data_IF_579609117354
#
_entry.id   IF_579609117354
#
_cell.length_a   1.000
_cell.length_b   1.000
_cell.length_c   1.000
_cell.angle_alpha   90.00
_cell.angle_beta   90.00
_cell.angle_gamma   90.00
#
_symmetry.space_group_name_H-M   'P 1'
#
loop_
_entity.id
_entity.type
_entity.pdbx_description
1 polymer ?
#
# COMPACT_ATOMS: atom_id res chain seq x y z
N UNK A 1 10.14 -8.44 -0.81
CA UNK A 1 10.27 -6.86 -0.69
C UNK A 1 10.07 -6.87 -1.77
N UNK A 2 8.57 -6.13 -1.73
CA UNK A 2 8.18 -5.01 -1.13
C UNK A 2 7.27 -5.14 -0.24
N UNK A 3 7.11 -4.21 1.32
CA UNK A 3 6.42 -4.13 2.34
C UNK A 3 5.49 -2.86 1.64
N UNK A 4 4.31 -3.06 1.26
CA UNK A 4 3.04 -2.04 1.77
C UNK A 4 2.56 -1.67 2.54
N UNK A 5 2.74 -0.46 3.24
CA UNK A 5 1.95 -0.37 4.27
C UNK A 5 1.02 0.96 4.41
N UNK A 6 0.08 0.14 4.74
CA UNK A 6 -0.90 1.39 4.96
C UNK A 6 -1.83 1.54 5.81
N UNK A 7 -1.66 3.02 5.87
CA UNK A 7 -2.27 3.93 6.98
C UNK A 7 -3.65 4.89 6.99
N UNK A 8 -4.44 4.18 7.64
CA UNK A 8 -6.04 4.85 7.34
C UNK A 8 -6.10 5.41 8.49
N UNK A 9 -7.14 6.60 8.47
CA UNK A 9 -8.12 6.73 9.40
C UNK A 9 -10.00 5.67 9.84
N UNK A 10 -10.06 5.86 10.71
CA UNK A 10 -10.83 5.07 11.34
C UNK A 10 -12.12 4.99 10.18
N UNK A 11 -12.69 6.31 9.88
CA UNK A 11 -13.61 6.90 9.18
C UNK A 11 -13.57 5.80 8.04
N UNK A 12 -12.70 5.55 7.14
CA UNK A 12 -12.55 5.00 6.37
C UNK A 12 -13.32 3.66 6.40
N UNK A 13 -12.93 2.98 7.16
CA UNK A 13 -13.52 1.50 7.45
C UNK A 13 -14.97 1.62 7.05
N UNK A 14 -15.84 2.92 7.65
CA UNK A 14 -17.18 2.27 7.78
C UNK A 14 -17.54 3.09 6.41
N UNK A 15 -16.94 3.16 5.30
CA UNK A 15 -17.55 3.91 3.85
C UNK A 15 -17.14 2.92 2.49
N UNK A 16 -16.03 1.96 3.12
CA UNK A 16 -14.85 1.42 2.24
C UNK A 16 -14.49 0.06 2.61
N UNK A 17 -14.38 -0.94 2.26
CA UNK A 17 -14.11 -1.96 2.35
C UNK A 17 -12.29 -2.10 2.39
N UNK A 18 -12.11 -2.21 3.59
CA UNK A 18 -10.52 -2.33 3.35
C UNK A 18 -9.86 -3.46 3.09
N UNK A 19 -10.54 -4.83 2.92
CA UNK A 19 -9.96 -6.01 2.50
C UNK A 19 -9.95 -5.67 0.75
N UNK A 20 -10.93 -5.15 0.22
CA UNK A 20 -10.86 -5.16 -1.06
C UNK A 20 -9.86 -4.13 -1.46
N UNK A 21 -9.81 -3.38 -0.81
CA UNK A 21 -8.48 -2.26 -0.92
C UNK A 21 -7.24 -2.98 -1.12
N UNK A 22 -7.12 -4.12 0.02
CA UNK A 22 -5.97 -4.88 0.05
C UNK A 22 -5.89 -5.67 -1.61
N UNK A 23 -6.92 -6.71 -1.81
CA UNK A 23 -7.16 -7.25 -3.03
C UNK A 23 -6.49 -6.30 -4.21
N UNK A 24 -7.26 -5.30 -4.29
CA UNK A 24 -6.87 -4.24 -5.66
C UNK A 24 -5.26 -3.98 -5.49
N UNK A 25 -4.71 -3.93 -4.50
CA UNK A 25 -3.55 -3.61 -4.41
C UNK A 25 -2.31 -4.63 -4.86
N UNK A 26 -2.80 -5.84 -3.80
CA UNK A 26 -1.83 -6.81 -3.62
C UNK A 26 -1.94 -7.15 -5.16
N UNK A 27 -2.73 -7.57 -5.94
CA UNK A 27 -2.72 -7.81 -7.68
C UNK A 27 -2.10 -6.40 -8.34
N UNK A 28 -2.25 -5.51 -8.00
CA UNK A 28 -1.71 -4.44 -8.91
C UNK A 28 -0.19 -4.45 -8.73
N UNK A 29 0.42 -4.91 -7.78
CA UNK A 29 1.69 -5.05 -7.24
C UNK A 29 2.47 -6.02 -8.02
N UNK A 30 1.58 -7.67 -7.97
CA UNK A 30 1.57 -8.61 -8.66
C UNK A 30 2.08 -8.53 -10.19
N UNK A 31 0.98 -7.85 -10.99
CA UNK A 31 0.68 -7.37 -11.97
C UNK A 31 1.67 -6.80 -12.42
N UNK A 32 2.59 -5.51 -11.11
CA UNK A 32 3.81 -4.59 -12.22
C UNK A 32 5.34 -5.26 -12.23
N UNK A 33 4.95 -6.83 -11.76
CA UNK A 33 5.99 -7.49 -11.66
C UNK A 33 7.89 -6.93 -11.72
N UNK A 34 7.78 -6.12 -10.46
CA UNK A 34 8.48 -5.24 -9.61
C UNK A 34 8.94 -5.51 -8.57
N UNK A 35 8.87 -6.83 -8.44
CA UNK A 35 9.42 -8.07 -6.99
C UNK A 35 9.33 -8.94 -7.22
N UNK A 36 9.84 -9.92 -6.77
CA UNK A 36 9.59 -11.66 -6.32
C UNK A 36 8.45 -11.48 -5.43
N UNK A 37 7.35 -12.43 -6.22
CA UNK A 37 6.32 -12.88 -5.72
C UNK A 37 6.20 -13.08 -3.76
N UNK A 38 6.98 -14.13 -3.30
CA UNK A 38 7.36 -14.51 -2.15
C UNK A 38 7.64 -13.43 -1.48
N UNK A 39 7.99 -12.05 -1.94
CA UNK A 39 8.67 -11.17 -0.83
C UNK A 39 7.43 -10.26 -0.79
N UNK A 40 6.26 -10.37 -1.66
CA UNK A 40 4.57 -9.04 -1.41
C UNK A 40 4.29 -8.88 -0.19
N UNK A 41 4.06 -8.48 0.74
CA UNK A 41 3.69 -8.12 1.98
C UNK A 41 2.64 -6.76 2.20
N UNK A 42 1.55 -6.65 2.52
CA UNK A 42 0.75 -5.92 1.91
C UNK A 42 -0.33 -5.79 3.57
N UNK A 43 -0.30 -4.74 4.10
CA UNK A 43 -0.77 -4.68 5.06
C UNK A 43 -1.60 -3.35 5.75
N UNK A 44 -2.32 -3.46 6.68
CA UNK A 44 -3.19 -1.57 6.85
C UNK A 44 -3.34 -1.85 8.18
N UNK A 45 -3.19 -0.56 8.48
CA UNK A 45 -3.09 -0.10 10.08
C UNK A 45 -4.15 0.82 10.04
N UNK A 46 -5.54 0.75 10.67
CA UNK A 46 -6.34 1.69 11.60
C UNK A 46 -5.79 2.32 12.31
N UNK A 47 -6.31 3.66 12.31
CA UNK A 47 -5.76 4.98 13.21
C UNK A 47 -7.10 4.97 14.00
N UNK A 48 -7.11 4.88 15.28
CA UNK A 48 -8.39 5.31 16.06
C UNK A 48 -8.12 6.59 16.28
N UNK A 49 -7.09 7.47 16.41
CA UNK A 49 -6.93 8.49 17.28
C UNK A 49 -6.07 9.24 16.16
N UNK A 50 -6.90 10.64 15.69
CA UNK A 50 -6.39 11.05 14.62
C UNK A 50 -6.84 12.60 14.58
N UNK A 51 -6.36 13.61 13.65
CA UNK A 51 -6.63 14.61 13.38
C UNK A 51 -6.57 14.99 12.19
N UNK A 52 -7.39 15.64 11.15
CA UNK A 52 -7.11 16.36 9.61
C UNK A 52 -7.14 17.07 9.55
N UNK A 53 -6.72 18.14 8.85
CA UNK A 53 -6.59 19.57 8.53
C UNK A 53 -7.07 20.27 10.01
N UNK A 54 -7.97 21.04 9.96
CA UNK A 54 -8.73 21.44 11.12
C UNK A 54 -9.84 20.99 11.62
N UNK A 55 -10.00 20.02 11.15
CA UNK A 55 -11.05 18.99 12.04
C UNK A 55 -12.72 19.97 11.66
N UNK A 56 -13.02 20.67 10.60
CA UNK A 56 -14.18 21.41 9.99
C UNK A 56 -14.89 20.37 9.48
N UNK A 57 -14.76 19.13 9.11
CA UNK A 57 -15.71 18.18 8.35
C UNK A 57 -14.98 16.59 8.98
N UNK A 58 -15.97 15.81 9.35
CA UNK A 58 -16.28 14.39 9.71
C UNK A 58 -16.08 13.75 8.62
N UNK A 59 -15.93 14.24 7.20
CA UNK A 59 -15.62 13.29 6.14
C UNK A 59 -14.59 13.82 4.91
N UNK A 60 -13.89 14.42 6.43
CA UNK A 60 -12.13 14.28 5.98
C UNK A 60 -11.67 12.80 6.85
N UNK A 61 -10.78 12.31 5.69
CA UNK A 61 -10.18 10.92 5.76
C UNK A 61 -8.82 11.23 5.13
N UNK A 62 -7.46 9.98 5.46
CA UNK A 62 -6.19 9.74 4.46
C UNK A 62 -6.34 8.34 4.79
N UNK A 63 -5.99 8.14 3.79
CA UNK A 63 -5.22 6.69 3.45
C UNK A 63 -3.36 7.20 2.63
N UNK A 64 -2.18 6.73 3.91
CA UNK A 64 -0.79 7.45 3.54
C UNK A 64 -0.17 5.63 3.61
N UNK A 65 0.35 5.46 2.71
CA UNK A 65 1.30 4.49 2.61
C UNK A 65 2.13 4.43 2.12
N UNK A 66 2.87 3.63 2.48
CA UNK A 66 4.34 3.57 1.99
C UNK A 66 5.20 2.28 1.25
N UNK A 67 6.09 2.27 0.53
CA UNK A 67 6.04 1.47 -0.43
C UNK A 67 7.76 1.04 0.32
N UNK A 68 7.79 -0.08 1.20
CA UNK A 68 9.15 -0.02 1.29
C UNK A 68 10.12 -1.18 0.37
N UNK A 69 11.44 -0.96 -0.43
CA UNK A 69 11.57 -2.00 -1.10
C UNK A 69 13.11 -1.45 -1.16
N UNK A 70 13.81 -3.07 -1.85
CA UNK A 70 15.18 -3.18 -1.85
C UNK A 70 15.50 -2.38 -2.83
N UNK A 71 17.13 -1.74 -2.86
CA UNK A 71 17.65 -0.86 -3.22
C UNK A 71 17.93 -1.51 -4.94
N UNK A 72 18.23 -0.31 -5.84
CA UNK A 72 18.52 -1.22 -7.43
C UNK A 72 17.51 -0.27 -8.51
N UNK A 73 16.49 0.15 -8.00
CA UNK A 73 15.22 0.47 -8.96
C UNK A 73 15.64 1.89 -9.06
N UNK A 74 15.57 2.41 -10.77
CA UNK A 74 15.38 4.25 -10.89
C UNK A 74 14.74 4.52 -10.97
N UNK A 75 14.78 5.81 -10.98
CA UNK A 75 14.05 6.70 -10.47
C UNK A 75 12.09 6.89 -11.29
N UNK A 76 12.30 6.16 -12.83
CA UNK A 76 10.85 6.27 -13.18
C UNK A 76 10.59 5.12 -13.03
N UNK A 77 10.93 3.84 -12.17
CA UNK A 77 10.24 2.99 -11.90
C UNK A 77 9.78 3.28 -10.73
N UNK A 78 10.40 3.72 -9.67
CA UNK A 78 9.87 4.21 -8.39
C UNK A 78 8.48 5.45 -8.82
N UNK A 79 8.32 6.45 -9.64
CA UNK A 79 7.60 6.98 -10.01
C UNK A 79 6.30 6.29 -10.38
N UNK A 80 6.70 5.44 -11.32
CA UNK A 80 5.34 4.53 -11.81
C UNK A 80 5.02 3.35 -10.61
N UNK A 81 5.58 2.92 -9.49
CA UNK A 81 5.20 2.70 -8.31
C UNK A 81 4.27 3.25 -8.10
N UNK A 82 4.44 4.40 -7.32
CA UNK A 82 3.87 5.74 -7.10
C UNK A 82 2.57 5.78 -7.51
N UNK A 83 2.35 5.93 -8.86
CA UNK A 83 1.16 6.46 -10.08
C UNK A 83 0.44 5.17 -9.97
N UNK A 84 0.91 3.54 -10.29
CA UNK A 84 -0.08 2.93 -10.32
C UNK A 84 -0.47 2.37 -8.98
N UNK A 85 0.08 2.50 -8.34
CA UNK A 85 -1.14 1.91 -6.90
C UNK A 85 -1.80 2.75 -6.12
N UNK A 86 -1.36 4.36 -6.70
CA UNK A 86 -2.27 4.99 -6.20
C UNK A 86 -3.47 5.32 -6.85
N UNK A 87 -3.47 5.71 -8.52
CA UNK A 87 -4.42 5.28 -9.44
C UNK A 87 -5.83 4.02 -8.86
N UNK A 88 -4.45 2.81 -8.72
CA UNK A 88 -5.46 1.40 -8.33
C UNK A 88 -6.24 1.97 -7.37
N UNK A 89 -5.73 2.41 -6.00
CA UNK A 89 -6.66 2.69 -4.84
C UNK A 89 -7.54 3.51 -4.53
N UNK A 90 -7.26 4.51 -5.37
CA UNK A 90 -8.43 5.79 -5.57
C UNK A 90 -9.82 5.26 -6.47
N UNK A 91 -9.08 4.41 -7.78
CA UNK A 91 -10.62 3.58 -8.38
C UNK A 91 -11.24 3.13 -7.66
N UNK A 92 -10.53 2.30 -6.47
CA UNK A 92 -11.51 1.31 -6.11
C UNK A 92 -12.19 1.65 -5.23
N UNK A 93 -12.09 3.11 -4.76
CA UNK A 93 -12.90 3.78 -3.75
C UNK A 93 -13.86 4.57 -4.77
N UNK A 94 -13.67 5.08 -5.67
CA UNK A 94 -14.46 5.51 -6.34
C UNK A 94 -15.54 4.54 -6.75
N UNK A 95 -15.26 3.70 -7.02
CA UNK A 95 -16.13 2.12 -7.46
C UNK A 95 -17.46 1.88 -6.03
N UNK A 96 -17.10 2.18 -5.09
CA UNK A 96 -17.39 2.14 -3.78
C UNK A 96 -18.44 3.22 -3.32
N UNK A 97 -18.04 4.61 -4.15
CA UNK A 97 -19.00 5.80 -3.67
C UNK A 97 -18.21 6.31 -2.23
N UNK A 98 -19.55 6.73 -1.79
CA UNK A 98 -19.78 7.82 -0.61
C UNK A 98 -19.25 8.64 -0.39
N UNK A 99 -19.20 9.13 0.70
CA UNK A 99 -19.14 10.92 1.38
C UNK A 99 -17.63 11.42 1.45
N UNK A 100 -16.63 10.17 1.82
CA UNK A 100 -15.40 10.69 2.50
C UNK A 100 -15.07 11.74 1.47
N UNK A 101 -14.04 12.49 2.09
CA UNK A 101 -12.52 13.60 1.34
C UNK A 101 -11.56 12.81 1.68
N UNK A 102 -10.76 12.27 0.73
CA UNK A 102 -9.63 11.48 1.28
C UNK A 102 -8.17 12.44 1.00
N UNK A 103 -7.70 12.67 1.68
CA UNK A 103 -6.11 12.82 1.39
C UNK A 103 -5.33 11.43 1.12
N UNK A 104 -4.89 12.00 -0.21
CA UNK A 104 -4.05 9.96 -0.65
C UNK A 104 -2.31 10.42 -0.34
N UNK A 105 -1.82 9.59 0.17
CA UNK A 105 -0.81 9.72 -0.02
C UNK A 105 0.24 8.35 -0.20
N UNK A 106 1.68 8.24 -0.91
CA UNK A 106 2.35 7.62 -1.24
C UNK A 106 3.71 7.62 -1.46
N UNK A 107 4.83 7.29 -0.43
CA UNK A 107 6.20 7.17 -0.47
C UNK A 107 6.95 6.12 -0.77
N UNK A 108 7.74 5.79 -1.27
CA UNK A 108 9.03 4.96 -1.27
C UNK A 108 9.59 5.12 -0.51
N UNK A 109 10.21 4.36 -0.40
CA UNK A 109 11.34 3.80 0.86
C UNK A 109 12.21 2.64 0.33
N UNK A 110 13.65 2.73 0.29
CA UNK A 110 14.47 1.79 -0.43
C UNK A 110 15.04 1.50 2.02
N UNK A 111 15.49 -0.01 1.37
CA UNK A 111 15.53 -0.77 2.86
C UNK A 111 17.37 -0.91 2.38
N UNK A 112 18.14 -0.43 3.15
CA UNK A 112 19.41 -0.19 3.64
C UNK A 112 19.79 -2.01 3.22
N UNK A 113 20.27 -2.63 2.13
CA UNK A 113 21.08 -3.99 1.82
C UNK A 113 22.12 -4.51 3.09
N UNK A 114 22.96 -3.13 3.60
CA UNK A 114 23.82 -3.89 4.55
C UNK A 114 23.79 -3.66 5.80
N UNK A 115 21.98 -3.32 6.28
CA UNK A 115 21.36 -4.01 7.68
C UNK A 115 20.14 -4.36 7.61
N UNK A 116 20.06 -5.26 6.76
CA UNK A 116 18.60 -5.93 6.51
C UNK A 116 19.36 -7.41 6.03
N UNK A 117 18.50 -8.49 6.99
CA UNK A 117 18.69 -9.92 6.02
C UNK A 117 17.35 -10.61 6.16
N UNK A 118 17.11 -11.59 5.32
CA UNK A 118 15.72 -11.78 4.49
C UNK A 118 15.77 -13.43 4.70
N UNK A 119 15.21 -14.05 5.70
CA UNK A 119 15.20 -15.43 5.86
C UNK A 119 13.77 -15.73 5.66
N UNK A 120 13.86 -16.24 4.12
CA UNK A 120 11.93 -16.45 3.32
C UNK A 120 12.09 -18.04 3.19
N UNK A 121 11.00 -17.94 4.35
CA UNK A 121 10.28 -19.87 4.00
C UNK A 121 9.36 -20.04 3.09
N UNK A 122 8.71 -17.97 2.70
CA UNK A 122 7.38 -18.41 1.55
C UNK A 122 8.61 -18.69 0.34
N UNK A 123 9.52 -18.00 -0.11
CA UNK A 123 10.13 -18.42 -1.27
C UNK A 123 10.50 -19.80 -1.29
N UNK A 124 11.34 -20.42 -0.17
CA UNK A 124 11.30 -21.96 -0.29
C UNK A 124 9.89 -22.64 -0.77
N UNK A 125 9.29 -22.60 -0.21
CA UNK A 125 7.74 -23.02 -0.22
C UNK A 125 7.48 -23.24 -1.79
N UNK A 126 7.29 -22.04 -2.13
CA UNK A 126 6.95 -21.54 -4.19
C UNK A 126 7.61 -22.11 -4.38
N UNK A 127 9.43 -22.50 -4.35
CA UNK A 127 9.93 -23.51 -5.06
C UNK A 127 9.45 -24.82 -5.15
N UNK A 128 9.31 -25.35 -3.88
CA UNK A 128 9.07 -27.08 -3.96
C UNK A 128 7.23 -27.03 -4.39
N UNK A 129 6.66 -25.89 -4.67
CA UNK A 129 5.32 -26.22 -5.01
C UNK A 129 4.99 -25.15 -6.21
N UNK A 130 5.80 -25.09 -7.64
CA UNK A 130 5.41 -24.22 -8.17
C UNK A 130 4.21 -24.07 -9.07
#
# INVERSE_FOLDING_TARGET
MPHLIIEYSANVAEHHSIDALLDVLQQTVLDMEVAPVAGVRIRALRQEQYRIADNSDANHAYVAMVARIGPGRDDETKKRIITTLLDAAEAQFESEGGPLIVAWSLEVQEIDANFRENRNGIAKALKANP
#
